data_IF_281735783146
#
_entry.id   IF_281735783146
#
_cell.length_a   1.000
_cell.length_b   1.000
_cell.length_c   1.000
_cell.angle_alpha   90.00
_cell.angle_beta   90.00
_cell.angle_gamma   90.00
#
_symmetry.space_group_name_H-M   'P 1'
#
loop_
_entity.id
_entity.type
_entity.pdbx_description
1 polymer ?
#
# COMPACT_ATOMS: atom_id res chain seq x y z
N UNK A 1 4.85 -23.21 -17.12
CA UNK A 1 3.30 -23.87 -17.37
C UNK A 1 2.58 -22.76 -17.82
N UNK A 2 1.25 -22.60 -18.14
CA UNK A 2 0.55 -21.66 -18.09
C UNK A 2 0.11 -21.19 -16.95
N UNK A 3 0.19 -19.71 -16.50
CA UNK A 3 -0.76 -19.51 -15.03
C UNK A 3 -2.42 -20.17 -14.94
N UNK A 4 -2.64 -21.11 -14.00
CA UNK A 4 -3.84 -21.55 -13.95
C UNK A 4 -4.58 -19.90 -13.51
N UNK A 5 -6.27 -20.27 -13.82
CA UNK A 5 -6.94 -18.74 -13.76
C UNK A 5 -7.20 -18.79 -12.39
N UNK A 6 -6.69 -17.52 -11.65
CA UNK A 6 -7.08 -17.01 -10.24
C UNK A 6 -8.61 -17.23 -10.09
N UNK A 7 -8.71 -17.67 -8.66
CA UNK A 7 -10.07 -17.76 -8.04
C UNK A 7 -10.52 -16.15 -7.19
N UNK A 8 -9.28 -15.45 -6.58
CA UNK A 8 -9.28 -13.95 -6.15
C UNK A 8 -7.86 -13.37 -6.14
N UNK A 9 -8.07 -12.29 -6.20
CA UNK A 9 -6.63 -11.04 -6.29
C UNK A 9 -6.42 -10.37 -5.09
N UNK A 10 -5.19 -10.23 -4.87
CA UNK A 10 -5.01 -9.62 -3.68
C UNK A 10 -3.81 -7.97 -4.39
N UNK A 11 -4.13 -6.88 -4.12
CA UNK A 11 -3.55 -5.65 -4.98
C UNK A 11 -2.96 -4.74 -3.69
N UNK A 12 -2.04 -4.73 -4.31
CA UNK A 12 -1.28 -3.91 -3.12
C UNK A 12 -1.73 -2.03 -3.89
N UNK A 13 -1.62 -1.03 -3.01
CA UNK A 13 -2.35 0.10 -3.19
C UNK A 13 -1.30 1.17 -4.00
N UNK A 14 -0.54 1.55 -3.08
CA UNK A 14 0.84 2.65 -3.14
C UNK A 14 1.44 2.40 -4.41
N UNK A 15 1.91 3.48 -5.22
CA UNK A 15 2.77 3.02 -6.61
C UNK A 15 2.03 2.11 -7.17
N UNK A 16 1.15 1.26 -7.05
CA UNK A 16 0.24 0.23 -8.01
C UNK A 16 -1.16 0.86 -8.35
N UNK A 17 -1.74 1.82 -7.29
CA UNK A 17 -3.39 2.37 -8.17
C UNK A 17 -2.97 4.30 -7.87
N UNK A 18 -1.87 4.60 -7.19
CA UNK A 18 -1.53 5.78 -7.26
C UNK A 18 0.00 5.76 -7.21
N UNK A 19 0.60 7.14 -7.48
CA UNK A 19 1.92 7.90 -7.06
C UNK A 19 1.79 8.18 -5.57
N UNK A 20 2.39 7.02 -4.49
CA UNK A 20 2.55 7.71 -3.40
C UNK A 20 3.37 8.67 -2.88
N UNK A 21 4.38 8.90 -3.86
CA UNK A 21 5.16 10.03 -3.61
C UNK A 21 4.53 11.30 -3.73
N UNK A 22 4.08 11.89 -4.32
CA UNK A 22 3.36 13.31 -4.50
C UNK A 22 2.31 13.49 -2.71
N UNK A 23 1.80 12.40 -2.57
CA UNK A 23 0.47 12.44 -1.38
C UNK A 23 1.38 12.42 0.16
N UNK A 24 2.53 11.33 0.03
CA UNK A 24 3.08 11.37 1.35
C UNK A 24 3.77 13.20 1.34
N UNK A 25 4.43 13.89 0.47
CA UNK A 25 5.08 15.45 0.50
C UNK A 25 3.51 16.19 0.62
N UNK A 26 2.46 16.27 0.18
CA UNK A 26 1.20 17.24 0.72
C UNK A 26 1.25 16.52 1.43
N UNK A 27 1.08 15.73 2.52
CA UNK A 27 0.35 14.89 3.81
C UNK A 27 1.66 15.93 4.85
N UNK A 28 3.29 15.89 4.54
CA UNK A 28 4.09 16.21 4.90
C UNK A 28 3.70 17.95 5.21
N UNK A 29 3.90 18.51 3.89
CA UNK A 29 3.56 19.93 3.90
C UNK A 29 2.21 20.48 5.19
N UNK A 30 1.08 19.84 5.39
CA UNK A 30 -0.21 19.99 5.88
C UNK A 30 0.14 19.80 7.32
N UNK A 31 0.92 18.78 7.68
CA UNK A 31 1.48 18.64 9.00
C UNK A 31 2.69 19.77 9.51
N UNK A 32 3.21 20.03 8.48
CA UNK A 32 3.96 21.44 8.97
C UNK A 32 3.21 22.27 8.97
N UNK A 33 2.40 23.38 7.94
CA UNK A 33 1.30 23.95 8.54
C UNK A 33 0.62 24.14 9.73
N UNK A 34 0.14 22.85 10.18
CA UNK A 34 -0.24 22.52 11.33
C UNK A 34 0.60 22.68 12.31
N UNK A 35 1.98 22.26 12.13
CA UNK A 35 2.86 22.63 12.92
C UNK A 35 3.03 23.80 13.30
N UNK A 36 3.13 24.88 12.31
CA UNK A 36 3.79 26.30 12.47
C UNK A 36 2.65 26.68 13.04
N UNK A 37 1.22 26.45 12.48
CA UNK A 37 0.47 27.36 13.81
C UNK A 37 0.31 26.75 15.29
N UNK A 38 0.32 25.38 15.40
CA UNK A 38 -0.13 25.17 16.94
C UNK A 38 1.02 25.07 17.90
N UNK A 39 2.54 24.50 16.76
CA UNK A 39 3.50 24.34 17.89
C UNK A 39 4.63 24.45 16.67
N UNK A 40 4.78 25.85 16.86
CA UNK A 40 5.93 27.01 16.35
C UNK A 40 7.31 26.35 16.83
N UNK A 41 7.83 26.26 17.94
CA UNK A 41 8.84 25.47 18.26
C UNK A 41 9.02 24.48 17.42
N UNK A 42 8.54 23.76 17.58
CA UNK A 42 8.54 22.09 16.96
C UNK A 42 8.96 22.23 15.07
N UNK A 43 8.11 23.16 14.84
CA UNK A 43 7.70 23.55 13.36
C UNK A 43 9.44 24.31 12.82
N UNK A 44 9.71 25.23 13.68
CA UNK A 44 11.53 25.68 13.70
C UNK A 44 12.38 24.13 14.03
N UNK A 45 12.23 23.67 14.52
CA UNK A 45 13.27 22.77 14.76
C UNK A 45 13.13 21.48 14.33
N UNK A 46 12.14 21.31 13.30
CA UNK A 46 11.55 19.87 12.80
C UNK A 46 10.94 20.72 11.26
N UNK A 47 11.73 21.11 10.49
CA UNK A 47 11.45 21.54 9.03
C UNK A 47 11.27 19.74 8.31
N UNK A 48 10.35 19.78 7.05
CA UNK A 48 9.87 18.81 6.74
C UNK A 48 11.21 17.56 6.35
N UNK A 49 12.15 17.90 5.63
CA UNK A 49 13.36 16.73 5.83
C UNK A 49 13.94 16.30 7.42
N UNK A 50 14.24 17.26 8.22
CA UNK A 50 14.60 16.93 9.60
C UNK A 50 13.60 15.75 10.48
N UNK A 51 12.18 16.13 9.97
CA UNK A 51 10.84 15.37 10.44
C UNK A 51 11.21 14.26 9.97
N UNK A 52 11.58 14.20 8.33
CA UNK A 52 11.83 12.62 7.74
C UNK A 52 12.64 11.86 8.37
N UNK A 53 13.75 12.28 8.70
CA UNK A 53 15.07 11.96 9.41
C UNK A 53 14.78 11.19 10.54
N UNK A 54 14.01 12.53 11.38
CA UNK A 54 13.70 11.71 12.65
C UNK A 54 12.79 10.50 12.99
N UNK A 55 11.72 10.54 11.50
CA UNK A 55 11.12 9.25 11.73
C UNK A 55 12.08 7.95 11.67
N UNK A 56 12.33 8.27 10.59
CA UNK A 56 13.63 7.09 10.61
C UNK A 56 14.86 6.47 11.42
N UNK A 57 14.98 7.67 12.40
CA UNK A 57 15.97 7.37 13.21
C UNK A 57 14.80 6.33 14.49
N UNK A 58 13.43 6.85 14.45
CA UNK A 58 12.55 6.03 15.63
C UNK A 58 12.35 4.86 15.01
N UNK A 59 12.00 4.38 13.38
CA UNK A 59 11.81 3.18 13.09
C UNK A 59 12.94 2.04 13.12
N UNK A 60 14.13 2.92 13.53
CA UNK A 60 15.68 2.19 13.43
C UNK A 60 15.36 2.05 15.27
N UNK A 61 14.76 2.39 16.11
CA UNK A 61 14.97 2.40 17.33
C UNK A 61 14.19 1.45 17.64
N UNK A 62 13.16 1.46 16.94
CA UNK A 62 12.14 0.62 17.40
C UNK A 62 11.38 -0.58 16.00
N UNK A 63 12.48 -1.47 15.79
CA UNK A 63 12.35 -2.54 14.52
C UNK A 63 11.22 -3.38 14.69
N UNK A 64 10.64 -3.91 16.08
CA UNK A 64 9.82 -4.48 16.04
C UNK A 64 8.44 -3.95 15.75
N UNK A 65 8.25 -2.78 15.79
CA UNK A 65 7.20 -1.96 15.33
C UNK A 65 7.22 -1.65 13.64
N UNK A 66 8.26 -2.02 12.91
CA UNK A 66 8.41 -1.92 11.06
C UNK A 66 7.04 -1.87 10.41
N UNK A 67 6.63 -3.05 10.70
CA UNK A 67 5.16 -2.99 10.48
C UNK A 67 3.97 -1.99 10.92
N UNK A 68 4.55 -1.00 11.52
CA UNK A 68 3.09 -0.02 12.13
C UNK A 68 3.66 1.22 11.58
N UNK A 69 3.62 1.95 10.50
CA UNK A 69 3.62 3.29 10.31
C UNK A 69 3.02 4.40 11.02
N UNK A 70 1.88 4.08 11.00
CA UNK A 70 0.99 4.95 12.38
C UNK A 70 1.45 5.33 13.51
N UNK A 71 2.19 4.23 14.51
CA UNK A 71 2.56 4.36 15.73
C UNK A 71 3.70 5.12 15.57
N UNK A 72 4.52 4.33 14.06
CA UNK A 72 5.89 5.13 13.83
C UNK A 72 6.36 6.79 14.01
N UNK A 73 4.83 6.91 13.28
CA UNK A 73 4.80 8.27 13.18
C UNK A 73 4.43 9.18 14.03
N UNK A 74 3.20 8.77 15.17
CA UNK A 74 3.01 9.35 16.50
C UNK A 74 3.89 9.38 17.11
N UNK A 75 4.96 8.45 17.15
CA UNK A 75 5.92 8.18 18.25
C UNK A 75 7.19 9.57 17.93
N UNK A 76 7.27 9.70 16.40
CA UNK A 76 8.33 11.04 15.72
C UNK A 76 7.80 12.14 16.15
N UNK A 77 6.48 12.18 16.13
CA UNK A 77 5.80 13.38 16.65
C UNK A 77 5.89 13.84 18.10
N UNK A 78 5.63 13.28 18.70
CA UNK A 78 5.54 12.70 20.26
C UNK A 78 6.88 13.12 20.82
N UNK A 79 8.22 12.66 19.80
CA UNK A 79 9.40 13.19 20.09
C UNK A 79 10.03 14.41 20.34
N UNK A 80 9.24 14.88 18.97
CA UNK A 80 9.57 16.23 18.30
C UNK A 80 9.05 17.43 18.86
N UNK A 81 7.71 16.70 19.25
CA UNK A 81 7.11 18.05 20.62
C UNK A 81 7.57 18.11 21.87
N UNK A 82 8.03 17.30 22.53
CA UNK A 82 8.65 16.75 23.48
C UNK A 82 10.24 17.92 23.81
N UNK A 83 10.64 17.42 22.79
CA UNK A 83 12.28 17.88 22.58
C UNK A 83 11.70 19.80 21.97
N UNK A 84 11.19 20.04 21.28
CA UNK A 84 11.44 21.28 21.48
C UNK A 84 10.30 22.14 22.40
N UNK A 85 10.16 21.43 23.09
CA UNK A 85 9.01 22.01 24.15
C UNK A 85 7.76 22.62 24.22
N UNK A 86 7.16 21.85 22.85
CA UNK A 86 5.47 21.91 22.56
C UNK A 86 4.65 21.22 23.55
N UNK A 87 3.49 21.53 23.98
CA UNK A 87 2.41 20.18 24.14
C UNK A 87 2.08 18.95 23.38
N UNK A 88 2.82 18.32 24.08
CA UNK A 88 2.58 16.41 23.12
C UNK A 88 0.73 16.04 23.57
N UNK A 89 -0.05 17.14 23.58
CA UNK A 89 -1.43 16.72 23.63
C UNK A 89 -1.83 17.03 22.23
N UNK A 90 -0.84 17.99 21.33
CA UNK A 90 -0.78 17.76 20.01
C UNK A 90 -0.52 16.70 19.17
N UNK A 91 -0.21 15.27 19.52
CA UNK A 91 0.16 14.50 18.59
C UNK A 91 -0.68 13.96 17.65
N UNK A 92 -1.83 13.59 18.56
CA UNK A 92 -3.22 13.00 18.04
C UNK A 92 -3.78 14.06 16.93
N UNK A 93 -3.54 15.52 17.16
CA UNK A 93 -4.61 16.29 16.13
C UNK A 93 -3.24 16.27 14.37
N UNK A 94 -2.20 16.47 14.93
CA UNK A 94 -1.09 16.59 13.82
C UNK A 94 -1.04 15.28 13.35
N UNK A 95 -1.05 13.75 13.48
CA UNK A 95 -1.29 12.92 13.06
C UNK A 95 -2.50 12.95 12.06
N UNK A 96 -3.54 13.30 13.22
CA UNK A 96 -5.05 13.14 11.75
C UNK A 96 -4.98 14.15 10.98
N UNK A 97 -4.17 15.19 11.03
CA UNK A 97 -4.03 16.47 10.07
C UNK A 97 -3.41 15.69 8.95
N UNK A 98 -2.21 15.22 9.22
CA UNK A 98 -1.49 14.55 8.14
C UNK A 98 -2.10 13.35 7.42
N UNK A 99 -3.04 12.62 8.20
CA UNK A 99 -3.80 11.52 7.48
C UNK A 99 -4.62 11.63 6.81
N UNK A 100 -5.25 12.87 7.32
CA UNK A 100 -6.25 13.25 6.46
C UNK A 100 -5.96 13.70 4.83
N UNK A 101 -4.86 14.54 4.63
CA UNK A 101 -4.05 14.58 3.73
C UNK A 101 -3.62 13.45 3.23
N UNK A 102 -2.68 12.45 3.49
CA UNK A 102 -2.50 11.21 3.09
C UNK A 102 -3.04 10.59 2.43
N UNK A 103 -4.87 10.86 2.45
CA UNK A 103 -6.25 10.11 2.25
C UNK A 103 -6.21 10.67 0.71
N UNK A 104 -6.01 11.81 0.61
CA UNK A 104 -6.06 12.52 -0.78
C UNK A 104 -5.07 12.31 -1.84
N UNK A 105 -5.80 11.37 -2.57
CA UNK A 105 -4.90 10.64 -3.52
C UNK A 105 -5.12 11.21 -5.16
N UNK A 106 -4.15 10.81 -5.99
CA UNK A 106 -4.99 10.82 -7.53
C UNK A 106 -4.43 9.35 -8.29
N UNK A 107 -5.65 9.30 -8.68
CA UNK A 107 -5.24 7.85 -9.06
C UNK A 107 -4.40 7.65 -10.54
N UNK A 108 -3.70 6.60 -10.36
CA UNK A 108 -3.16 6.62 -12.21
C UNK A 108 -4.25 6.58 -13.09
N UNK A 109 -4.24 7.50 -14.53
CA UNK A 109 -5.52 7.51 -15.33
C UNK A 109 -6.48 6.22 -15.69
N UNK A 110 -5.50 4.74 -15.89
CA UNK A 110 -6.07 3.53 -16.01
C UNK A 110 -7.08 3.06 -14.85
N UNK A 111 -6.17 3.35 -13.16
CA UNK A 111 -6.71 2.60 -12.41
C UNK A 111 -7.83 1.86 -11.88
N UNK A 112 -8.93 3.43 -11.51
CA UNK A 112 -10.30 3.39 -11.29
C UNK A 112 -11.12 1.84 -12.05
N UNK A 113 -10.76 2.00 -13.33
CA UNK A 113 -11.63 1.93 -14.56
C UNK A 113 -11.08 0.08 -14.37
N UNK A 114 -9.70 -0.23 -14.81
CA UNK A 114 -9.06 -1.30 -14.39
C UNK A 114 -9.89 -2.31 -13.02
N UNK A 115 -9.76 -1.38 -12.16
CA UNK A 115 -10.20 -1.88 -11.27
C UNK A 115 -11.83 -2.64 -10.87
N UNK A 116 -12.75 -1.16 -11.03
CA UNK A 116 -13.82 -1.86 -11.39
C UNK A 116 -14.20 -2.80 -12.24
N UNK A 117 -13.57 -3.29 -13.12
CA UNK A 117 -13.65 -4.16 -14.04
C UNK A 117 -13.34 -5.87 -13.58
N UNK A 118 -12.16 -5.95 -12.51
CA UNK A 118 -11.55 -6.77 -11.70
C UNK A 118 -12.32 -6.70 -10.69
N UNK A 119 -12.82 -6.10 -9.94
CA UNK A 119 -13.90 -6.53 -9.05
C UNK A 119 -14.62 -7.00 -9.45
N UNK A 120 -15.62 -6.70 -10.62
CA UNK A 120 -16.97 -7.33 -11.16
C UNK A 120 -16.45 -8.54 -11.87
N UNK A 121 -15.65 -9.54 -11.12
CA UNK A 121 -14.52 -11.09 -11.60
C UNK A 121 -14.37 -11.54 -10.71
N UNK A 122 -13.47 -10.61 -9.73
CA UNK A 122 -13.17 -10.85 -8.52
C UNK A 122 -13.12 -11.08 -7.14
N UNK A 123 -13.58 -11.27 -6.67
CA UNK A 123 -12.90 -11.10 -5.09
C UNK A 123 -11.79 -10.51 -5.03
N UNK A 124 -11.90 -9.24 -4.51
CA UNK A 124 -9.76 -8.57 -4.39
C UNK A 124 -9.96 -8.34 -2.93
N UNK A 125 -8.88 -8.54 -2.67
CA UNK A 125 -8.06 -8.32 -0.85
C UNK A 125 -7.06 -6.86 -1.53
N UNK A 126 -7.19 -5.56 -0.77
CA UNK A 126 -6.14 -4.95 -0.76
C UNK A 126 -5.19 -5.31 0.30
N UNK A 127 -3.89 -5.73 -0.01
CA UNK A 127 -2.99 -5.90 0.69
C UNK A 127 -1.83 -5.10 0.86
N UNK A 128 -1.56 -4.50 1.99
CA UNK A 128 -0.70 -3.29 1.69
C UNK A 128 -0.15 -3.14 3.38
N UNK A 129 1.34 -2.52 3.13
CA UNK A 129 2.34 -2.48 4.22
C UNK A 129 1.67 -0.70 4.69
N UNK A 130 1.12 0.12 3.72
CA UNK A 130 0.78 1.39 4.14
C UNK A 130 -0.17 1.58 5.03
N UNK A 131 -0.82 2.76 5.33
CA UNK A 131 -2.00 3.02 6.36
C UNK A 131 -3.39 3.47 5.16
N UNK A 132 -3.58 3.54 4.20
CA UNK A 132 -4.24 4.07 3.46
C UNK A 132 -5.98 3.61 4.11
N UNK A 133 -6.44 4.72 4.28
CA UNK A 133 -7.90 4.75 4.32
C UNK A 133 -8.97 4.27 3.05
N UNK A 134 -9.29 3.21 2.63
CA UNK A 134 -9.92 2.73 1.92
C UNK A 134 -11.34 3.73 1.39
N UNK A 135 -12.21 3.71 2.81
CA UNK A 135 -13.30 4.17 2.82
C UNK A 135 -12.97 5.93 2.24
N UNK A 136 -12.28 6.71 3.19
CA UNK A 136 -11.83 8.05 3.37
C UNK A 136 -11.11 8.17 1.62
N UNK A 137 -10.72 7.68 1.37
CA UNK A 137 -10.39 7.85 -0.65
C UNK A 137 -11.90 7.34 -1.28
N UNK A 138 -12.93 6.52 -0.78
CA UNK A 138 -14.00 6.10 -1.70
C UNK A 138 -13.61 5.28 -2.53
N UNK A 139 -13.38 3.89 -2.40
CA UNK A 139 -12.82 2.76 -3.12
C UNK A 139 -13.37 1.29 -2.53
N UNK A 140 -13.33 1.44 -0.92
CA UNK A 140 -13.73 0.89 -0.12
C UNK A 140 -14.74 -0.89 -0.56
N UNK A 141 -15.89 -0.25 -1.11
CA UNK A 141 -16.79 -1.28 -2.01
C UNK A 141 -16.04 -2.05 -3.24
N UNK A 142 -14.66 -1.48 -3.67
CA UNK A 142 -14.55 -2.33 -4.80
C UNK A 142 -13.49 -3.62 -3.94
N UNK A 143 -13.03 -3.92 -2.70
CA UNK A 143 -12.47 -4.63 -1.93
C UNK A 143 -13.26 -5.45 -1.27
N UNK A 144 -13.11 -6.96 -0.95
CA UNK A 144 -13.65 -7.88 -0.18
C UNK A 144 -13.23 -7.60 1.83
N UNK A 145 -12.09 -7.04 1.44
CA UNK A 145 -10.75 -6.80 2.96
C UNK A 145 -10.08 -5.94 2.79
N UNK A 146 -9.57 -5.17 3.22
CA UNK A 146 -8.30 -4.35 3.48
C UNK A 146 -7.12 -4.72 4.51
N UNK A 147 -6.39 -5.35 4.12
CA UNK A 147 -5.39 -6.41 4.99
C UNK A 147 -4.08 -5.59 4.93
N UNK A 148 -3.67 -5.27 5.90
CA UNK A 148 -2.39 -4.05 6.16
C UNK A 148 -1.60 -4.39 7.10
N UNK A 149 -0.33 -4.33 6.69
CA UNK A 149 0.60 -5.01 7.70
C UNK A 149 0.42 -4.82 9.35
N UNK A 150 0.35 -3.57 9.73
CA UNK A 150 -0.42 -3.43 10.98
C UNK A 150 -1.51 -4.25 12.02
N UNK A 151 -2.42 -4.45 10.90
CA UNK A 151 -3.74 -5.34 11.42
C UNK A 151 -3.17 -6.93 11.46
N UNK A 152 -1.96 -7.41 10.71
CA UNK A 152 -1.41 -8.56 10.69
C UNK A 152 -0.66 -8.94 11.90
N UNK A 153 -0.08 -7.59 11.81
CA UNK A 153 1.55 -7.74 12.80
C UNK A 153 2.62 -8.32 11.78
N UNK A 154 2.48 -8.06 10.36
CA UNK A 154 3.39 -8.59 9.22
C UNK A 154 3.10 -8.16 8.12
N UNK A 155 4.80 -7.04 7.84
CA UNK A 155 4.54 -6.49 6.63
C UNK A 155 4.99 -7.54 4.82
N UNK A 156 4.74 -6.87 3.81
CA UNK A 156 5.19 -7.49 2.62
C UNK A 156 6.87 -7.26 2.89
N UNK A 157 7.66 -8.19 2.80
CA UNK A 157 7.84 -9.70 1.73
C UNK A 157 7.38 -10.43 2.89
N UNK A 158 7.14 -10.74 4.08
CA UNK A 158 7.22 -11.47 4.92
C UNK A 158 5.90 -12.20 4.52
N UNK A 159 5.77 -13.98 4.69
CA UNK A 159 4.76 -14.89 4.20
C UNK A 159 3.72 -15.12 5.00
N UNK A 160 3.39 -14.57 5.81
CA UNK A 160 2.31 -14.43 6.56
C UNK A 160 1.05 -13.58 6.41
N UNK A 161 1.92 -12.13 6.14
CA UNK A 161 0.45 -11.47 5.43
C UNK A 161 0.27 -11.89 4.47
N UNK A 162 0.50 -12.70 3.15
CA UNK A 162 0.06 -13.39 1.79
C UNK A 162 -0.67 -14.63 2.07
N UNK A 163 -0.11 -15.30 3.66
CA UNK A 163 -0.82 -16.54 3.60
C UNK A 163 -2.29 -15.85 4.37
N UNK A 164 -2.35 -14.56 5.43
CA UNK A 164 -3.61 -14.50 5.64
C UNK A 164 -4.73 -13.46 4.82
N UNK A 165 -4.21 -13.36 3.49
CA UNK A 165 -4.54 -12.64 2.20
C UNK A 165 -5.93 -14.37 2.14
N UNK A 166 -4.79 -15.16 1.95
CA UNK A 166 -5.42 -16.48 1.18
C UNK A 166 -6.56 -17.44 1.90
N UNK A 167 -6.00 -16.99 3.46
CA UNK A 167 -7.21 -17.67 4.58
C UNK A 167 -8.49 -16.95 4.54
N UNK A 168 -8.59 -15.50 4.37
CA UNK A 168 -9.37 -14.47 4.37
C UNK A 168 -10.36 -14.77 3.39
N UNK A 169 -9.58 -14.91 2.12
CA UNK A 169 -10.32 -15.08 0.39
C UNK A 169 -10.88 -16.32 0.60
N UNK A 170 -10.15 -17.40 1.37
CA UNK A 170 -10.99 -18.94 1.33
C UNK A 170 -10.51 -19.18 -0.50
N UNK A 171 -9.34 -19.22 -0.51
CA UNK A 171 -8.19 -19.49 -1.60
C UNK A 171 -7.16 -20.43 -1.06
N UNK A 172 -6.83 -21.23 -1.76
CA UNK A 172 -4.97 -21.92 -1.91
C UNK A 172 -4.36 -21.00 -2.61
N UNK A 173 -3.23 -20.84 -2.11
CA UNK A 173 -1.95 -19.90 -2.71
C UNK A 173 -1.98 -19.91 -4.19
N UNK A 174 -2.07 -21.14 -4.42
CA UNK A 174 -1.54 -21.54 -6.24
C UNK A 174 -3.24 -21.14 -6.82
N UNK A 175 -4.19 -20.32 -5.97
CA UNK A 175 -5.56 -19.88 -6.30
C UNK A 175 -5.60 -18.59 -6.42
N UNK A 176 -4.63 -18.05 -6.01
CA UNK A 176 -4.43 -16.22 -5.21
C UNK A 176 -3.20 -15.35 -6.52
N UNK A 177 -4.39 -14.39 -7.43
CA UNK A 177 -2.95 -13.92 -8.33
C UNK A 177 -2.70 -12.50 -7.50
N UNK A 178 -1.09 -12.06 -7.00
CA UNK A 178 -0.99 -10.90 -6.45
C UNK A 178 -0.61 -10.06 -7.19
N UNK A 179 -0.80 -8.80 -6.97
CA UNK A 179 -0.85 -7.69 -8.02
C UNK A 179 -0.05 -6.72 -7.25
N UNK A 180 1.07 -5.97 -7.58
CA UNK A 180 2.19 -4.80 -7.12
C UNK A 180 3.39 -4.24 -7.94
N UNK A 181 3.46 -3.18 -7.40
CA UNK A 181 4.33 -2.29 -8.30
C UNK A 181 6.12 -2.61 -7.79
N UNK A 182 6.28 -3.34 -6.65
CA UNK A 182 7.46 -3.39 -5.88
C UNK A 182 7.99 -4.83 -6.50
N UNK A 183 9.48 -5.06 -6.70
CA UNK A 183 9.86 -6.07 -7.25
C UNK A 183 10.18 -7.31 -5.76
N UNK A 184 10.85 -6.43 -4.65
CA UNK A 184 10.77 -7.15 -4.04
C UNK A 184 9.60 -7.58 -2.23
N UNK A 185 9.17 -6.60 -2.14
CA UNK A 185 8.09 -6.83 -1.54
C UNK A 185 6.76 -7.48 -1.86
N UNK A 186 6.04 -6.91 -3.23
CA UNK A 186 5.33 -7.88 -3.97
C UNK A 186 5.46 -9.16 -4.63
N UNK A 187 6.47 -9.18 -5.19
CA UNK A 187 6.67 -10.46 -6.55
C UNK A 187 7.36 -11.10 -5.58
N UNK A 188 8.23 -10.79 -5.00
CA UNK A 188 9.61 -11.98 -4.25
C UNK A 188 8.40 -12.13 -3.25
N UNK A 189 8.11 -11.04 -2.57
CA UNK A 189 7.19 -11.39 -1.38
C UNK A 189 6.16 -12.80 -1.52
N UNK A 190 5.13 -12.53 -2.68
CA UNK A 190 4.17 -13.54 -3.42
C UNK A 190 4.79 -14.85 -3.77
N UNK A 191 5.84 -14.64 -3.92
CA UNK A 191 6.54 -16.08 -4.70
C UNK A 191 7.12 -17.06 -3.29
N UNK A 192 7.34 -16.07 -2.04
CA UNK A 192 8.00 -16.64 -1.19
C UNK A 192 6.68 -17.45 -0.21
N UNK A 193 5.37 -17.30 -0.86
CA UNK A 193 3.95 -17.80 -0.25
C UNK A 193 3.63 -18.51 -1.13
N UNK A 194 4.26 -19.15 -2.05
CA UNK A 194 3.59 -20.15 -3.18
C UNK A 194 2.23 -19.24 -4.38
N UNK A 195 2.25 -17.99 -4.18
CA UNK A 195 1.45 -17.33 -4.62
C UNK A 195 2.01 -17.10 -6.20
N UNK A 196 1.07 -16.51 -6.94
CA UNK A 196 1.55 -16.16 -8.34
C UNK A 196 1.37 -14.66 -8.33
N UNK A 197 3.01 -13.84 -8.90
CA UNK A 197 2.55 -12.53 -8.88
C UNK A 197 2.68 -11.86 -10.41
N UNK A 198 2.04 -10.84 -10.03
CA UNK A 198 1.74 -9.80 -11.48
C UNK A 198 2.49 -8.12 -11.32
N UNK A 199 3.89 -8.17 -12.00
CA UNK A 199 4.18 -6.49 -11.37
C UNK A 199 3.47 -6.14 -12.33
N UNK A 200 3.35 -4.59 -11.89
CA UNK A 200 2.99 -3.71 -12.57
C UNK A 200 3.99 -2.59 -12.63
N UNK A 201 4.53 -2.54 -13.58
CA UNK A 201 6.08 -1.86 -13.88
C UNK A 201 5.55 -0.80 -14.60
N UNK A 202 4.75 0.51 -13.65
CA UNK A 202 4.93 2.07 -14.39
C UNK A 202 5.68 2.46 -14.92
N UNK A 203 6.91 2.41 -14.42
CA UNK A 203 8.28 3.00 -14.58
C UNK A 203 9.14 2.27 -15.70
N UNK A 204 8.86 1.49 -16.34
CA UNK A 204 9.33 0.77 -16.98
C UNK A 204 11.17 0.48 -16.41
N UNK A 205 10.93 -0.06 -14.88
CA UNK A 205 12.36 -0.57 -14.65
C UNK A 205 12.59 -1.76 -15.38
N UNK A 206 13.68 -1.74 -14.89
CA UNK A 206 14.53 -3.34 -15.11
C UNK A 206 14.63 -3.99 -14.13
N UNK A 207 14.07 -5.68 -14.67
CA UNK A 207 14.03 -6.38 -13.18
C UNK A 207 15.40 -6.79 -12.95
N UNK A 208 15.54 -6.73 -11.01
CA UNK A 208 16.75 -7.09 -10.64
C UNK A 208 16.79 -8.42 -11.21
N UNK A 209 17.96 -8.29 -11.17
CA UNK A 209 18.61 -9.59 -12.02
C UNK A 209 18.85 -10.46 -10.45
N UNK A 210 19.00 -10.36 -9.12
CA UNK A 210 19.01 -11.51 -7.98
C UNK A 210 17.66 -11.46 -7.16
N UNK A 211 16.59 -11.18 -8.34
CA UNK A 211 15.00 -11.90 -7.66
C UNK A 211 14.31 -12.43 -8.66
N UNK A 212 13.38 -13.36 -7.90
CA UNK A 212 12.98 -14.40 -8.92
C UNK A 212 11.93 -13.47 -9.93
N UNK A 213 11.43 -13.77 -11.14
CA UNK A 213 11.31 -13.16 -11.84
C UNK A 213 9.33 -13.47 -11.28
N UNK A 214 8.94 -11.93 -11.82
CA UNK A 214 7.16 -12.06 -11.85
C UNK A 214 6.64 -13.33 -13.12
N UNK A 215 5.75 -13.97 -12.71
CA UNK A 215 4.86 -14.97 -13.15
C UNK A 215 4.42 -13.79 -14.42
N UNK A 216 3.38 -12.81 -13.93
CA UNK A 216 3.45 -11.94 -15.16
C UNK A 216 3.54 -10.28 -14.91
N UNK A 217 3.87 -9.55 -16.35
CA UNK A 217 4.46 -7.95 -16.15
C UNK A 217 3.21 -6.94 -17.11
N UNK A 218 2.84 -6.23 -16.30
CA UNK A 218 2.49 -5.22 -17.23
C UNK A 218 2.49 -3.92 -17.25
N UNK A 219 2.54 -2.45 -17.84
CA UNK A 219 2.64 -0.85 -17.62
C UNK A 219 1.74 -0.66 -16.49
N UNK A 220 0.65 -0.84 -17.00
CA UNK A 220 -0.61 -0.46 -16.15
C UNK A 220 -1.72 -1.66 -15.84
N UNK A 221 -2.41 -1.19 -15.01
CA UNK A 221 -3.36 -2.55 -14.25
C UNK A 221 -4.63 -2.90 -15.42
N UNK A 222 -4.88 -1.60 -16.25
CA UNK A 222 -5.67 -1.76 -17.27
C UNK A 222 -5.07 -3.29 -18.02
N UNK A 223 -4.29 -3.11 -18.19
CA UNK A 223 -2.88 -4.30 -19.22
C UNK A 223 -3.90 -5.45 -18.46
N UNK A 224 -3.37 -5.31 -17.49
CA UNK A 224 -3.59 -6.73 -16.77
C UNK A 224 -4.88 -7.42 -16.75
N UNK A 225 -5.51 -6.40 -16.86
CA UNK A 225 -7.57 -6.40 -16.68
C UNK A 225 -7.32 -7.35 -17.93
N UNK A 226 -7.19 -6.36 -19.44
CA UNK A 226 -7.71 -6.65 -20.74
C UNK A 226 -6.90 -8.47 -21.03
N UNK A 227 -5.76 -8.84 -19.96
CA UNK A 227 -5.04 -9.87 -20.36
C UNK A 227 -6.31 -11.11 -19.78
N UNK A 228 -6.79 -10.43 -18.27
CA UNK A 228 -7.62 -11.67 -18.01
C UNK A 228 -8.50 -11.51 -18.55
N UNK A 229 -9.28 -11.01 -18.95
CA UNK A 229 -10.45 -11.02 -19.59
C UNK A 229 -10.31 -11.50 -20.79
N UNK A 230 -9.66 -11.77 -21.92
CA UNK A 230 -9.70 -12.49 -23.01
C UNK A 230 -8.93 -13.77 -22.66
N UNK A 231 -8.31 -14.47 -21.23
CA UNK A 231 -7.93 -15.44 -20.77
C UNK A 231 -9.23 -16.34 -20.48
N UNK A 232 -10.05 -15.11 -19.80
CA UNK A 232 -11.03 -16.34 -19.00
C UNK A 232 -12.39 -15.32 -19.45
N UNK A 233 -12.79 -15.48 -20.81
CA UNK A 233 -13.92 -14.78 -21.04
C UNK A 233 -14.84 -15.19 -20.26
N UNK A 234 -15.96 -14.07 -19.75
CA UNK A 234 -17.31 -14.77 -19.01
C UNK A 234 -18.32 -15.62 -19.99
N UNK A 235 -18.48 -16.46 -19.99
CA UNK A 235 -19.75 -17.63 -20.43
C UNK A 235 -20.58 -17.06 -20.25
N UNK A 236 -21.15 -16.85 -21.86
CA UNK A 236 -22.25 -15.94 -21.80
C UNK A 236 -23.02 -17.19 -21.86
N UNK A 237 -24.17 -17.00 -20.48
CA UNK A 237 -25.23 -18.12 -20.71
C UNK A 237 -26.15 -18.23 -21.97
N UNK A 238 -25.56 -19.87 -22.54
CA UNK A 238 -26.55 -20.39 -23.56
C UNK A 238 -27.75 -20.03 -23.73
N UNK A 239 -28.53 -19.44 -24.80
CA UNK A 239 -29.84 -19.20 -24.41
C UNK A 239 -31.07 -20.29 -24.41
#
# INVERSE_FOLDING_TARGET
MPLPPPRALSLDLDDTLWPIWPVIEQAEHALHDFLSERCPRTAAMYPIPRMRELRDEIAGQHPHLAHDFTVQRKLSLAHALRTAGDDEVHVQDAFDTFYAARNRIAFYPDALAALDRLAARWPIAALTNGNADLNAIGIADRFVVCITARGVGHAKPDAPIFRHACETLGVAPGELLHVGDDPLLDVAGAARAGIASCWINRRNETWPADLPPPDLQFATLAGLADWLDHRHPLHEPTP
#
